data_IF_461614929139
#
_entry.id   IF_461614929139
#
_cell.length_a   1.000
_cell.length_b   1.000
_cell.length_c   1.000
_cell.angle_alpha   90.00
_cell.angle_beta   90.00
_cell.angle_gamma   90.00
#
_symmetry.space_group_name_H-M   'P 1'
#
loop_
_entity.id
_entity.type
_entity.pdbx_description
1 polymer ?
#
# COMPACT_ATOMS: atom_id res chain seq x y z
N UNK A 1 -7.61 -13.96 -3.41
CA UNK A 1 -6.01 -14.13 -3.79
C UNK A 1 -5.42 -13.35 -2.87
N UNK A 2 -4.22 -13.42 -2.89
CA UNK A 2 -3.20 -12.68 -2.07
C UNK A 2 -2.83 -11.44 -2.79
N UNK A 3 -3.12 -9.95 -2.75
CA UNK A 3 -2.98 -9.02 -2.89
C UNK A 3 -1.53 -8.53 -2.81
N UNK A 4 -0.61 -8.62 -3.74
CA UNK A 4 0.38 -7.29 -3.56
C UNK A 4 0.97 -6.51 -4.69
N UNK A 5 1.52 -5.82 -3.71
CA UNK A 5 2.01 -4.26 -4.90
C UNK A 5 3.26 -5.04 -5.61
N UNK A 6 3.41 -3.96 -6.56
CA UNK A 6 4.32 -3.99 -7.62
C UNK A 6 4.74 -2.95 -8.24
N UNK A 7 6.24 -2.36 -8.03
CA UNK A 7 6.69 -1.41 -8.71
C UNK A 7 8.16 -2.11 -9.42
N UNK A 8 8.41 -0.86 -10.95
CA UNK A 8 10.31 -1.15 -10.90
C UNK A 8 10.79 -0.06 -10.18
N UNK A 9 12.01 0.10 -10.17
CA UNK A 9 12.58 1.07 -10.17
C UNK A 9 14.50 0.71 -10.43
N UNK A 10 15.62 1.40 -11.50
CA UNK A 10 16.45 0.98 -12.02
C UNK A 10 16.26 -0.14 -12.64
N UNK A 11 15.27 -0.68 -13.31
CA UNK A 11 15.24 -1.74 -14.12
C UNK A 11 15.22 -3.00 -13.09
N UNK A 12 14.76 -2.62 -11.89
CA UNK A 12 14.36 -4.11 -11.29
C UNK A 12 13.07 -3.95 -11.11
N UNK A 13 12.19 -5.07 -10.33
CA UNK A 13 10.75 -5.60 -10.10
C UNK A 13 11.12 -5.53 -8.62
N UNK A 14 10.50 -4.70 -8.40
CA UNK A 14 9.98 -5.00 -6.82
C UNK A 14 8.52 -5.53 -6.56
N UNK A 15 8.90 -6.78 -5.33
CA UNK A 15 7.28 -6.42 -4.98
C UNK A 15 6.67 -7.02 -3.43
N UNK A 16 5.72 -6.67 -3.10
CA UNK A 16 5.66 -5.96 -1.74
C UNK A 16 5.31 -7.93 -1.00
N UNK A 17 5.23 -7.60 0.79
CA UNK A 17 4.66 -8.36 1.39
C UNK A 17 3.09 -8.73 0.73
N UNK A 18 2.57 -9.91 0.61
CA UNK A 18 0.78 -9.92 0.72
C UNK A 18 0.32 -9.10 1.71
N UNK A 19 -0.40 -8.49 1.07
CA UNK A 19 -1.48 -7.85 1.95
C UNK A 19 -2.06 -8.36 3.26
N UNK A 20 -2.28 -8.58 4.24
CA UNK A 20 -2.55 -9.12 5.74
C UNK A 20 -3.75 -7.58 6.53
N UNK A 21 -3.54 -8.22 7.42
CA UNK A 21 -4.42 -7.88 8.47
C UNK A 21 -4.10 -6.85 9.02
N UNK A 22 -2.88 -6.36 9.34
CA UNK A 22 -2.02 -5.09 9.90
C UNK A 22 -1.91 -3.61 8.68
N UNK A 23 -2.02 -4.28 7.39
CA UNK A 23 -2.10 -3.31 6.61
C UNK A 23 -3.43 -2.62 6.33
N UNK A 24 -4.64 -4.06 6.51
CA UNK A 24 -5.49 -3.09 6.44
C UNK A 24 -5.94 -2.02 7.80
N UNK A 25 -5.48 -2.77 9.10
CA UNK A 25 -5.67 -1.45 10.21
C UNK A 25 -5.29 -0.48 9.79
N UNK A 26 -3.71 -0.67 9.42
CA UNK A 26 -3.07 1.17 9.38
C UNK A 26 -4.02 1.70 8.42
N UNK A 27 -4.78 1.34 7.18
CA UNK A 27 -5.54 1.90 6.38
C UNK A 27 -6.53 2.33 7.06
N UNK A 28 -7.09 1.55 7.71
CA UNK A 28 -8.67 2.07 8.38
C UNK A 28 -8.05 2.93 10.00
N UNK A 29 -7.39 3.02 10.26
CA UNK A 29 -7.08 3.93 11.22
C UNK A 29 -7.00 5.51 10.56
N UNK A 30 -5.87 5.05 9.73
CA UNK A 30 -5.96 6.53 8.57
C UNK A 30 -7.26 6.87 7.75
N UNK A 31 -8.01 5.77 7.70
CA UNK A 31 -9.19 6.06 6.88
C UNK A 31 -10.13 7.15 8.11
N UNK A 32 -10.10 6.73 9.26
CA UNK A 32 -10.88 7.25 10.49
C UNK A 32 -10.32 8.51 11.04
N UNK A 33 -8.81 8.75 10.75
CA UNK A 33 -8.51 10.32 11.22
C UNK A 33 -8.75 11.48 10.75
N UNK A 34 -9.59 12.50 11.07
CA UNK A 34 -10.09 13.58 10.33
C UNK A 34 -8.84 14.59 9.62
N UNK A 35 -7.98 14.46 10.20
CA UNK A 35 -6.86 14.81 9.60
C UNK A 35 -5.81 14.08 8.22
N UNK A 36 -6.43 12.86 7.21
CA UNK A 36 -5.57 12.46 6.53
C UNK A 36 -7.15 12.03 5.55
N UNK A 37 -7.02 12.92 4.79
CA UNK A 37 -7.98 13.20 4.08
C UNK A 37 -7.60 12.42 1.87
N UNK A 38 -8.28 11.43 1.59
CA UNK A 38 -8.05 10.87 0.20
C UNK A 38 -7.23 9.71 0.27
N UNK A 39 -7.30 8.47 -0.68
CA UNK A 39 -6.68 7.59 -0.72
C UNK A 39 -5.27 7.52 -0.66
N UNK A 40 -4.69 9.08 -1.27
CA UNK A 40 -2.82 9.04 -1.35
C UNK A 40 -2.61 9.80 -0.37
N UNK A 41 -3.47 10.14 0.94
CA UNK A 41 -2.75 10.46 1.68
C UNK A 41 -3.14 9.38 2.90
N UNK A 42 -4.04 8.96 3.23
CA UNK A 42 -4.19 7.52 3.99
C UNK A 42 -4.11 6.32 3.77
N UNK A 43 -3.38 5.74 2.03
CA UNK A 43 -2.47 4.85 2.12
C UNK A 43 -0.74 5.13 2.19
N UNK A 44 -0.57 6.27 2.46
CA UNK A 44 0.93 6.46 2.41
C UNK A 44 1.98 6.15 3.51
N UNK A 45 1.37 5.97 4.75
CA UNK A 45 2.77 4.56 5.94
C UNK A 45 1.88 3.21 5.30
N UNK A 46 0.79 2.68 4.62
CA UNK A 46 0.98 1.93 4.45
C UNK A 46 1.44 1.12 3.46
N UNK A 47 2.27 1.72 2.41
CA UNK A 47 2.99 1.46 1.04
C UNK A 47 3.93 1.39 1.86
N UNK A 48 4.65 1.70 3.14
CA UNK A 48 5.97 1.17 3.48
C UNK A 48 6.06 0.71 4.18
N UNK A 49 5.19 -0.14 5.44
CA UNK A 49 4.05 -1.30 5.84
C UNK A 49 4.16 -2.43 4.67
N UNK A 50 3.92 -2.75 3.67
CA UNK A 50 3.99 -3.81 2.45
C UNK A 50 5.45 -3.74 2.01
N UNK A 51 6.05 -2.97 1.98
CA UNK A 51 7.60 -3.21 1.55
C UNK A 51 8.32 -3.88 3.02
N UNK A 52 8.40 -3.44 3.96
CA UNK A 52 9.12 -3.73 5.56
C UNK A 52 9.67 -5.20 4.74
N UNK A 53 10.57 -5.57 5.60
CA UNK A 53 11.30 -7.06 5.05
C UNK A 53 11.38 -7.17 3.94
N UNK A 54 11.59 -6.73 3.00
CA UNK A 54 11.39 -7.02 1.61
C UNK A 54 12.75 -6.85 0.84
N UNK A 55 13.17 -7.10 -0.41
CA UNK A 55 14.24 -6.39 -1.37
C UNK A 55 14.02 -4.68 -1.51
N UNK A 56 12.73 -4.31 -1.22
CA UNK A 56 12.40 -2.84 -1.25
C UNK A 56 12.96 -1.98 -0.10
N UNK A 57 13.92 -1.61 0.25
CA UNK A 57 14.92 -0.85 1.37
C UNK A 57 13.59 0.50 0.97
N UNK A 58 13.46 1.35 2.37
CA UNK A 58 12.86 2.84 2.27
C UNK A 58 13.40 3.43 1.46
N UNK A 59 14.76 3.80 1.36
CA UNK A 59 15.65 4.72 0.56
C UNK A 59 14.66 4.56 -1.19
N UNK A 60 14.46 3.00 -1.19
CA UNK A 60 13.98 2.63 -3.01
C UNK A 60 12.66 3.17 -3.10
N UNK A 61 12.31 3.19 -1.70
CA UNK A 61 10.72 3.49 -2.13
C UNK A 61 10.48 5.00 -2.02
N UNK A 62 11.35 5.78 -1.11
CA UNK A 62 11.83 7.09 -1.44
C UNK A 62 11.78 7.79 -2.76
N UNK A 63 12.31 7.24 -3.29
CA UNK A 63 13.60 7.71 -4.50
C UNK A 63 12.39 7.69 -5.90
N UNK A 64 11.29 6.73 -5.63
CA UNK A 64 10.51 6.28 -6.43
C UNK A 64 9.60 7.60 -6.87
N UNK A 65 9.34 7.81 -8.21
CA UNK A 65 8.58 9.32 -8.84
C UNK A 65 6.92 9.30 -7.95
N UNK A 66 6.25 10.29 -7.68
CA UNK A 66 5.58 10.61 -7.05
C UNK A 66 4.05 10.00 -8.15
N UNK A 67 3.95 9.51 -9.58
CA UNK A 67 2.57 9.00 -9.79
C UNK A 67 3.21 7.42 -9.94
N UNK A 68 4.11 6.87 -9.43
CA UNK A 68 4.33 5.23 -8.79
C UNK A 68 4.06 5.03 -7.68
N UNK A 69 4.50 6.35 -6.91
CA UNK A 69 3.86 5.78 -5.36
C UNK A 69 2.37 5.95 -5.59
N UNK A 70 1.47 7.02 -6.09
CA UNK A 70 0.23 7.34 -6.20
C UNK A 70 -0.36 6.11 -6.47
N UNK A 71 0.02 5.38 -7.48
CA UNK A 71 -0.97 4.18 -8.16
C UNK A 71 -0.33 3.15 -7.15
N UNK A 72 0.73 3.23 -5.83
CA UNK A 72 0.79 2.34 -5.26
C UNK A 72 -0.48 2.36 -4.34
N UNK A 73 -0.20 3.75 -3.91
CA UNK A 73 -1.42 3.91 -2.88
C UNK A 73 -2.86 4.23 -3.30
N UNK A 74 -3.02 3.80 -4.54
CA UNK A 74 -4.49 3.70 -5.42
C UNK A 74 -4.97 2.03 -5.55
N UNK A 75 -4.07 1.43 -5.76
CA UNK A 75 -3.58 -0.31 -5.39
C UNK A 75 -4.36 -0.48 -4.37
N UNK A 76 -3.17 -0.44 -3.44
CA UNK A 76 -3.77 -0.22 -1.69
C UNK A 76 -4.90 0.14 -1.51
N UNK A 77 -5.53 0.79 -1.47
CA UNK A 77 -6.61 1.28 -1.23
C UNK A 77 -8.31 0.46 -1.67
N UNK A 78 -7.79 -0.25 -3.37
CA UNK A 78 -8.78 -1.27 -3.35
C UNK A 78 -8.48 -1.98 -2.97
N UNK A 79 -7.42 -2.97 -2.32
CA UNK A 79 -7.03 -3.76 -1.90
C UNK A 79 -8.04 -3.68 -0.36
N UNK A 80 -7.83 -2.87 0.56
CA UNK A 80 -8.71 -2.16 1.25
C UNK A 80 -10.08 -2.33 1.41
N UNK A 81 -10.73 -2.12 0.27
CA UNK A 81 -12.28 -2.25 -0.09
C UNK A 81 -12.27 -3.05 -0.36
N UNK A 82 -11.85 -3.98 -1.05
CA UNK A 82 -12.46 -5.16 -1.52
C UNK A 82 -12.35 -6.34 -0.18
N UNK A 83 -11.19 -6.14 0.90
CA UNK A 83 -11.37 -6.82 2.29
C UNK A 83 -12.34 -6.22 2.94
N UNK A 84 -13.05 -5.39 2.38
CA UNK A 84 -14.14 -4.73 3.40
C UNK A 84 -15.85 -4.94 2.83
N UNK A 85 -15.41 -5.07 1.66
CA UNK A 85 -17.32 -5.61 0.72
C UNK A 85 -16.97 -6.68 0.12
N UNK A 86 -15.58 -7.78 0.43
CA UNK A 86 -16.00 -9.31 0.45
C UNK A 86 -16.89 -9.80 1.31
N UNK A 87 -18.28 -10.14 0.41
CA UNK A 87 -19.05 -10.55 1.73
C UNK A 87 -18.45 -11.75 1.77
N UNK A 88 -18.83 -12.64 3.10
CA UNK A 88 -19.20 -13.94 3.89
C UNK A 88 -19.62 -14.93 2.65
N UNK A 89 -18.85 -15.31 1.70
CA UNK A 89 -19.74 -16.49 1.11
C UNK A 89 -19.62 -17.74 1.92
#
# INVERSE_FOLDING_TARGET
MQHTLTFKHDNKKYVSKPFDFEAMCIINDAHNDENKNGPLNICREAVDYMFEGTDATQDIIDAIDVGTHSRLCMELWKFYIDALTTKNE
#
